data_IF_656861151177
#
_entry.id   IF_656861151177
#
_cell.length_a   1.000
_cell.length_b   1.000
_cell.length_c   1.000
_cell.angle_alpha   90.00
_cell.angle_beta   90.00
_cell.angle_gamma   90.00
#
_symmetry.space_group_name_H-M   'P 1'
#
loop_
_entity.id
_entity.type
_entity.pdbx_description
1 polymer ?
#
# COMPACT_ATOMS: atom_id res chain seq x y z
N UNK A 1 16.19 -3.43 20.43
CA UNK A 1 15.15 -4.75 19.50
C UNK A 1 14.66 -3.08 18.79
N UNK A 2 15.00 -2.17 17.78
CA UNK A 2 14.40 -1.96 16.73
C UNK A 2 13.63 -0.96 16.03
N UNK A 3 13.63 -0.14 16.43
CA UNK A 3 12.62 1.18 15.59
C UNK A 3 13.44 1.23 14.65
N UNK A 4 13.42 1.26 13.59
CA UNK A 4 14.39 1.69 12.68
C UNK A 4 12.91 2.52 11.95
N UNK A 5 12.94 3.60 11.93
CA UNK A 5 12.04 4.24 11.28
C UNK A 5 12.76 5.25 10.40
N UNK A 6 13.02 4.53 9.15
CA UNK A 6 13.95 4.73 7.63
C UNK A 6 12.78 5.93 7.07
N UNK A 7 14.11 6.85 7.82
CA UNK A 7 13.79 8.50 7.17
C UNK A 7 13.84 8.68 5.30
N UNK A 8 12.91 8.46 4.97
CA UNK A 8 13.08 8.80 3.35
C UNK A 8 11.60 9.76 3.10
N UNK A 9 12.57 11.46 2.64
CA UNK A 9 11.82 12.41 2.33
C UNK A 9 12.11 12.19 0.76
N UNK A 10 10.58 12.29 0.57
CA UNK A 10 10.16 12.96 -0.78
C UNK A 10 9.33 14.11 -0.67
N UNK A 11 10.07 14.85 -1.32
CA UNK A 11 10.00 16.36 -2.09
C UNK A 11 8.27 16.67 -2.82
N UNK A 12 7.92 17.68 -1.54
CA UNK A 12 6.55 18.85 -2.80
C UNK A 12 5.51 18.13 -2.71
N UNK A 13 4.81 17.49 -1.79
CA UNK A 13 3.32 17.65 -2.70
C UNK A 13 2.32 17.01 -1.64
N UNK A 14 1.98 17.91 -0.12
CA UNK A 14 0.77 17.83 0.23
C UNK A 14 0.97 16.29 1.50
N UNK A 15 1.65 16.95 2.61
CA UNK A 15 0.59 16.04 4.16
C UNK A 15 0.11 15.02 4.13
N UNK A 16 0.85 14.20 3.45
CA UNK A 16 0.44 12.71 3.59
C UNK A 16 1.59 11.84 3.48
N UNK A 17 1.60 11.16 5.00
CA UNK A 17 2.84 9.86 4.89
C UNK A 17 2.49 8.21 4.91
N UNK A 18 3.21 7.75 4.39
CA UNK A 18 2.81 6.38 4.59
C UNK A 18 3.84 6.09 5.63
N UNK A 19 2.85 4.98 6.00
CA UNK A 19 3.04 3.92 7.61
C UNK A 19 2.86 2.70 7.12
N UNK A 20 4.19 1.94 7.16
CA UNK A 20 3.93 0.48 7.57
C UNK A 20 3.37 0.14 8.70
N UNK A 21 2.94 -0.36 9.36
CA UNK A 21 2.20 -1.10 10.89
C UNK A 21 2.42 -2.60 10.33
N UNK A 22 2.89 -2.95 9.86
CA UNK A 22 3.35 -4.44 9.74
C UNK A 22 2.40 -5.26 9.39
N UNK A 23 0.80 -5.33 9.71
CA UNK A 23 -0.18 -5.67 9.39
C UNK A 23 -0.94 -5.16 8.33
N UNK A 24 -0.38 -3.84 8.10
CA UNK A 24 -1.53 -2.97 7.29
C UNK A 24 -0.53 -1.80 7.13
N UNK A 25 -0.73 -1.28 5.46
CA UNK A 25 -0.40 -0.21 5.46
C UNK A 25 -1.30 1.23 5.58
N UNK A 26 -0.99 2.28 5.90
CA UNK A 26 -1.47 3.48 6.75
C UNK A 26 -1.10 4.60 5.60
N UNK A 27 -1.68 5.60 5.27
CA UNK A 27 -1.45 6.96 5.31
C UNK A 27 -1.87 7.83 6.20
N UNK A 28 -1.10 8.41 6.57
CA UNK A 28 -1.28 9.54 7.77
C UNK A 28 -1.53 10.78 7.19
N UNK A 29 -2.06 11.81 7.68
CA UNK A 29 -2.09 13.03 7.47
C UNK A 29 -0.83 13.70 8.46
N UNK A 30 -0.28 14.90 8.18
CA UNK A 30 0.45 15.72 9.19
C UNK A 30 -0.31 16.14 10.73
N UNK A 31 -1.48 15.99 10.83
CA UNK A 31 -2.40 16.17 11.74
C UNK A 31 -2.56 14.95 12.64
N UNK A 32 -2.07 13.71 11.97
CA UNK A 32 -1.99 12.35 12.33
C UNK A 32 -3.14 11.39 12.22
N UNK A 33 -4.21 12.09 11.74
CA UNK A 33 -5.29 11.95 11.22
C UNK A 33 -5.27 10.60 9.91
N UNK A 34 -5.41 9.29 10.34
CA UNK A 34 -5.23 8.34 9.07
C UNK A 34 -6.17 8.53 8.19
N UNK A 35 -5.60 9.31 7.08
CA UNK A 35 -6.48 9.44 5.57
C UNK A 35 -6.78 7.87 4.82
N UNK A 36 -6.47 6.59 5.24
CA UNK A 36 -6.27 5.46 4.87
C UNK A 36 -5.89 4.04 4.95
N UNK A 37 -6.22 3.28 5.03
CA UNK A 37 -5.01 1.83 5.19
C UNK A 37 -6.17 0.55 4.14
N UNK A 38 -4.80 -0.07 3.93
CA UNK A 38 -4.35 -1.12 3.44
C UNK A 38 -4.24 -2.70 4.29
N UNK A 39 -5.19 -3.35 4.43
CA UNK A 39 -4.68 -4.25 5.33
C UNK A 39 -3.96 -5.43 4.33
N UNK A 40 -2.88 -5.94 4.67
CA UNK A 40 -2.70 -7.03 3.58
C UNK A 40 -2.29 -8.23 4.96
N UNK A 41 -2.14 -9.62 4.19
CA UNK A 41 -1.86 -10.73 4.75
C UNK A 41 -0.65 -11.28 4.30
N UNK A 42 0.56 -11.44 4.71
CA UNK A 42 1.95 -11.66 4.06
C UNK A 42 2.18 -12.97 4.40
N UNK A 43 2.16 -14.13 3.07
CA UNK A 43 2.24 -15.67 2.85
C UNK A 43 3.65 -16.42 2.49
N UNK A 44 3.77 -17.16 3.15
CA UNK A 44 5.29 -17.63 2.30
C UNK A 44 6.44 -17.05 3.22
N UNK A 45 7.94 -17.75 2.83
CA UNK A 45 8.98 -17.49 3.25
C UNK A 45 10.23 -17.07 2.26
N UNK A 46 10.67 -15.93 1.83
CA UNK A 46 11.13 -15.40 0.31
C UNK A 46 11.00 -16.29 -0.76
N UNK A 47 10.46 -15.84 -1.69
CA UNK A 47 9.72 -14.58 -1.84
C UNK A 47 8.20 -14.65 -1.20
N UNK A 48 7.86 -14.06 -0.38
CA UNK A 48 6.56 -14.06 0.35
C UNK A 48 5.53 -13.59 -0.73
N UNK A 49 4.46 -13.61 -0.44
CA UNK A 49 3.10 -13.09 -0.86
C UNK A 49 2.34 -12.16 -0.07
N UNK A 50 2.04 -10.75 -0.67
CA UNK A 50 1.63 -9.79 -0.04
C UNK A 50 -0.31 -10.46 -0.88
N UNK A 51 -0.97 -10.47 0.48
CA UNK A 51 -2.29 -10.20 -0.23
C UNK A 51 -2.65 -9.20 0.63
N UNK A 52 -3.64 -8.78 -0.45
CA UNK A 52 -4.50 -7.40 -0.08
C UNK A 52 -5.92 -7.52 -0.29
N UNK A 53 -6.64 -7.75 1.37
CA UNK A 53 -7.65 -8.36 1.56
C UNK A 53 -8.34 -7.01 2.01
N UNK A 54 -8.43 -5.88 2.36
CA UNK A 54 -9.25 -5.15 2.60
C UNK A 54 -8.32 -3.96 2.23
N UNK A 55 -9.04 -2.82 1.90
CA UNK A 55 -8.52 -1.35 1.88
C UNK A 55 -9.73 -0.41 1.76
N UNK A 56 -9.45 0.33 2.67
CA UNK A 56 -10.51 1.57 2.91
C UNK A 56 -9.39 3.12 3.30
N UNK A 57 -10.26 3.83 2.74
CA UNK A 57 -9.91 5.53 2.55
C UNK A 57 -11.26 6.23 3.43
N UNK A 58 -10.62 7.00 3.82
CA UNK A 58 -11.62 7.68 4.67
C UNK A 58 -12.10 9.01 3.29
N UNK A 59 -13.50 9.07 3.34
CA UNK A 59 -14.22 9.90 2.30
C UNK A 59 -14.21 11.26 2.08
N UNK A 60 -13.53 11.84 3.25
CA UNK A 60 -13.04 13.51 3.60
C UNK A 60 -11.59 13.32 2.14
N UNK A 61 -10.82 11.98 2.24
CA UNK A 61 -9.51 12.04 1.22
C UNK A 61 -9.98 11.08 0.03
N UNK A 62 -11.28 10.56 -0.10
CA UNK A 62 -11.74 10.07 -1.39
C UNK A 62 -11.35 11.45 -2.14
N UNK A 63 -11.40 10.67 -3.99
CA UNK A 63 -11.09 11.66 -4.70
C UNK A 63 -10.01 12.45 -4.58
N UNK A 64 -9.16 12.55 -3.86
CA UNK A 64 -7.53 13.04 -3.65
C UNK A 64 -6.50 12.59 -3.99
N UNK A 65 -6.60 11.24 -4.60
CA UNK A 65 -5.70 9.87 -4.78
C UNK A 65 -5.02 9.87 -3.54
N UNK A 66 -5.19 9.43 -2.55
CA UNK A 66 -4.92 8.85 -1.56
C UNK A 66 -4.49 7.22 -1.48
N UNK A 67 -6.32 6.68 -1.78
CA UNK A 67 -5.98 5.27 -1.78
C UNK A 67 -5.63 4.98 -3.15
N UNK A 68 -5.16 6.05 -4.33
CA UNK A 68 -4.28 5.27 -5.21
C UNK A 68 -2.74 5.05 -4.64
N UNK A 69 -2.55 6.55 -4.15
CA UNK A 69 -0.87 6.62 -3.52
C UNK A 69 -0.64 5.20 -2.68
N UNK A 70 -1.75 4.83 -2.06
CA UNK A 70 -1.43 3.73 -0.84
C UNK A 70 -1.53 2.66 -1.38
N UNK A 71 -1.81 1.94 -2.43
CA UNK A 71 -1.83 1.20 -3.26
C UNK A 71 -0.62 1.06 -4.14
N UNK A 72 -0.30 2.25 -4.99
CA UNK A 72 0.77 2.03 -5.57
C UNK A 72 1.70 2.00 -4.43
N UNK A 73 2.33 2.83 -3.37
CA UNK A 73 3.14 2.35 -2.77
C UNK A 73 3.41 0.80 -1.85
N UNK A 74 2.26 0.52 -1.73
CA UNK A 74 2.23 -0.93 -1.04
C UNK A 74 2.76 -1.85 -2.36
N UNK A 75 2.37 -1.91 -3.66
CA UNK A 75 3.46 -2.68 -4.45
C UNK A 75 4.46 -2.14 -5.41
N UNK A 76 4.65 -0.93 -4.95
CA UNK A 76 6.21 -0.64 -5.06
C UNK A 76 6.94 -1.58 -3.93
N UNK A 77 6.79 -1.01 -2.68
CA UNK A 77 7.26 -2.14 -1.79
C UNK A 77 7.46 -3.55 -1.78
N UNK A 78 6.57 -3.94 -2.28
CA UNK A 78 6.27 -5.36 -2.49
C UNK A 78 7.10 -5.80 -4.09
N UNK A 79 7.28 -4.99 -4.91
CA UNK A 79 8.23 -5.03 -6.16
C UNK A 79 9.92 -5.11 -5.41
N UNK A 80 9.94 -3.93 -4.90
CA UNK A 80 11.37 -3.54 -4.33
C UNK A 80 11.87 -5.25 -3.36
N UNK A 81 10.75 -5.26 -2.53
CA UNK A 81 11.10 -6.62 -1.79
C UNK A 81 11.13 -8.31 -2.50
N UNK A 82 10.48 -7.75 -4.01
CA UNK A 82 10.55 -9.04 -4.45
C UNK A 82 9.56 -10.30 -4.12
N UNK A 83 8.39 -9.47 -3.26
CA UNK A 83 7.23 -10.71 -3.26
C UNK A 83 6.23 -10.13 -3.76
N UNK A 84 5.11 -11.50 -4.37
CA UNK A 84 4.30 -11.86 -5.43
C UNK A 84 3.03 -10.41 -4.31
N UNK A 85 2.15 -10.36 -5.35
CA UNK A 85 0.99 -9.47 -4.63
C UNK A 85 -0.62 -10.19 -5.21
N UNK A 86 -1.12 -10.43 -4.36
CA UNK A 86 -2.52 -10.78 -4.42
C UNK A 86 -3.44 -9.59 -4.24
N UNK A 87 -4.81 -9.16 -5.01
CA UNK A 87 -5.71 -8.37 -4.64
C UNK A 87 -7.00 -8.73 -4.29
N UNK A 88 -7.48 -9.09 -3.38
CA UNK A 88 -8.71 -9.68 -2.92
C UNK A 88 -9.90 -8.77 -2.72
N UNK A 89 -9.16 -7.47 -2.44
CA UNK A 89 -10.14 -6.19 -2.36
C UNK A 89 -10.65 -5.99 -4.33
N UNK A 90 -11.87 -5.23 -4.19
CA UNK A 90 -12.07 -5.09 -6.03
C UNK A 90 -11.66 -3.69 -5.71
N UNK A 91 -11.11 -2.84 -4.72
CA UNK A 91 -10.93 -1.43 -5.17
C UNK A 91 -9.14 -1.87 -5.89
N UNK A 92 -8.99 -2.80 -5.15
CA UNK A 92 -7.32 -2.77 -5.66
C UNK A 92 -7.22 -3.47 -6.79
N UNK A 93 -7.78 -4.46 -7.07
CA UNK A 93 -7.87 -4.95 -8.77
C UNK A 93 -8.42 -4.18 -9.47
N UNK A 94 -9.23 -2.68 -9.24
CA UNK A 94 -9.60 -1.64 -10.15
C UNK A 94 -8.63 -0.68 -10.66
N UNK A 95 -7.50 -1.04 -9.09
CA UNK A 95 -6.33 0.09 -9.51
C UNK A 95 -5.67 -0.86 -10.42
N UNK A 96 -5.27 -1.69 -10.19
CA UNK A 96 -4.43 -2.97 -11.09
C UNK A 96 -4.91 -3.37 -12.50
N UNK A 97 -6.13 -3.14 -13.34
CA UNK A 97 -6.60 -2.88 -14.44
C UNK A 97 -6.10 -1.48 -14.85
N UNK A 98 -5.89 -0.29 -14.12
CA UNK A 98 -5.72 0.62 -14.49
C UNK A 98 -4.04 0.87 -14.86
N UNK A 99 -3.34 -0.19 -14.16
CA UNK A 99 -2.34 -0.09 -13.86
C UNK A 99 -1.26 -1.27 -14.17
N UNK A 100 -1.08 -1.43 -15.29
CA UNK A 100 -1.03 -3.44 -16.42
C UNK A 100 0.46 -2.98 -15.48
N UNK A 101 1.38 -2.04 -15.34
CA UNK A 101 2.79 -2.04 -15.13
C UNK A 101 3.16 -3.13 -14.01
N UNK A 102 2.05 -3.29 -13.00
CA UNK A 102 2.19 -4.16 -11.95
C UNK A 102 1.47 -5.53 -11.88
N UNK A 103 0.81 -5.91 -13.24
CA UNK A 103 0.61 -7.32 -13.51
C UNK A 103 1.45 -8.34 -13.12
N UNK A 104 2.38 -7.98 -13.57
CA UNK A 104 4.16 -9.29 -13.38
C UNK A 104 3.93 -9.25 -12.13
N UNK A 105 3.66 -8.26 -10.93
CA UNK A 105 3.98 -8.71 -9.67
C UNK A 105 2.79 -9.60 -9.15
N UNK A 106 1.83 -9.59 -9.83
CA UNK A 106 0.21 -9.82 -9.42
C UNK A 106 0.02 -11.49 -9.64
N UNK A 107 -0.07 -12.53 -8.37
CA UNK A 107 -0.18 -13.30 -9.07
C UNK A 107 -1.72 -13.82 -8.68
N UNK A 108 -2.17 -14.01 -10.05
CA UNK A 108 -3.51 -14.76 -9.79
C UNK A 108 -3.57 -16.52 -9.68
N UNK A 109 -3.97 -16.29 -8.42
CA UNK A 109 -4.43 -17.94 -7.95
C UNK A 109 -5.54 -18.05 -8.72
#
# INVERSE_FOLDING_TARGET
MSERTSSDGADGGGDLRFVDAGDRFEVRASDGVVAGFAAYQRYGEDPGTLVFTHTEVDPAYEGKGVGSALVSQALDQARQAGEGVVAMCPFVQAYLRRHPEYEDLVHRD
#
